data_IF_145248911959
#
_entry.id   IF_145248911959
#
_cell.length_a   1.000
_cell.length_b   1.000
_cell.length_c   1.000
_cell.angle_alpha   90.00
_cell.angle_beta   90.00
_cell.angle_gamma   90.00
#
_symmetry.space_group_name_H-M   'P 1'
#
loop_
_entity.id
_entity.type
_entity.pdbx_description
1 polymer ?
#
# COMPACT_ATOMS: atom_id res chain seq x y z
N UNK A 1 4.43 -1.44 16.31
CA UNK A 1 4.62 -2.66 16.57
C UNK A 1 3.04 -3.90 16.70
N UNK A 2 2.08 -3.92 17.06
CA UNK A 2 1.21 -4.42 17.08
C UNK A 2 0.53 -4.71 15.60
N UNK A 3 0.22 -3.57 15.14
CA UNK A 3 -0.16 -3.82 13.79
C UNK A 3 0.80 -4.84 12.60
N UNK A 4 1.56 -4.59 12.42
CA UNK A 4 3.12 -5.96 11.82
C UNK A 4 2.49 -6.79 12.38
N UNK A 5 2.29 -7.13 13.32
CA UNK A 5 2.10 -9.03 14.17
C UNK A 5 0.55 -9.31 13.65
N UNK A 6 -0.11 -8.41 13.98
CA UNK A 6 -1.22 -8.87 13.31
C UNK A 6 -1.75 -8.76 11.38
N UNK A 7 -0.94 -8.05 10.76
CA UNK A 7 -0.97 -8.25 9.44
C UNK A 7 -0.05 -9.69 9.13
N UNK A 8 0.74 -10.36 9.77
CA UNK A 8 2.07 -11.11 9.76
C UNK A 8 0.67 -12.44 10.19
N UNK A 9 -0.11 -12.16 11.19
CA UNK A 9 -1.08 -13.31 11.13
C UNK A 9 -1.99 -13.50 10.31
N UNK A 10 -2.44 -12.67 9.76
CA UNK A 10 -3.62 -12.70 8.80
C UNK A 10 -3.02 -13.07 7.85
N UNK A 11 -1.79 -12.78 7.33
CA UNK A 11 -1.40 -13.48 5.99
C UNK A 11 -0.87 -14.91 6.16
N UNK A 12 -0.49 -15.01 7.12
CA UNK A 12 -0.01 -16.39 7.54
C UNK A 12 -1.62 -17.38 7.47
N UNK A 13 -2.60 -16.62 8.04
CA UNK A 13 -4.15 -17.52 7.79
C UNK A 13 -4.49 -17.56 6.46
N UNK A 14 -4.45 -16.53 5.81
CA UNK A 14 -4.93 -16.29 4.58
C UNK A 14 -4.42 -17.17 3.42
N UNK A 15 -2.91 -17.50 3.45
CA UNK A 15 -2.20 -17.91 2.94
C UNK A 15 -2.59 -19.77 2.50
N UNK A 16 -3.20 -20.09 3.54
CA UNK A 16 -4.13 -21.71 3.42
C UNK A 16 -4.94 -21.78 2.38
N UNK A 17 -5.55 -20.79 2.38
CA UNK A 17 -6.32 -20.17 1.11
C UNK A 17 -6.56 -20.53 -0.21
N UNK A 18 -7.73 -20.14 -0.90
CA UNK A 18 -7.03 -20.14 -2.33
C UNK A 18 -6.78 -18.93 -2.53
N UNK A 19 -5.92 -18.32 -3.66
CA UNK A 19 -5.61 -16.69 -3.79
C UNK A 19 -6.31 -15.81 -3.75
N UNK A 20 -7.46 -16.17 -4.08
CA UNK A 20 -8.53 -15.24 -4.30
C UNK A 20 -8.35 -14.31 -2.91
N UNK A 21 -8.97 -15.51 -1.88
CA UNK A 21 -8.71 -14.72 -0.38
C UNK A 21 -7.75 -13.67 -0.16
N UNK A 22 -6.43 -14.12 -0.54
CA UNK A 22 -5.18 -13.12 -0.27
C UNK A 22 -5.45 -11.93 -0.88
N UNK A 23 -5.79 -11.89 -2.59
CA UNK A 23 -6.15 -10.77 -3.43
C UNK A 23 -7.64 -10.14 -2.69
N UNK A 24 -8.50 -10.24 -1.86
CA UNK A 24 -9.52 -9.60 -1.45
C UNK A 24 -8.61 -9.05 -0.09
N UNK A 25 -8.21 -9.44 0.78
CA UNK A 25 -7.82 -8.97 2.48
C UNK A 25 -6.43 -7.89 1.30
N UNK A 26 -6.15 -8.18 0.42
CA UNK A 26 -5.13 -6.60 -0.19
C UNK A 26 -5.87 -6.10 -0.19
N UNK A 27 -7.17 -5.79 -1.40
CA UNK A 27 -7.91 -4.77 -1.53
C UNK A 27 -8.35 -3.94 -0.70
N UNK A 28 -9.06 -5.19 0.69
CA UNK A 28 -9.45 -4.63 1.87
C UNK A 28 -8.27 -2.97 1.99
N UNK A 29 -7.05 -3.73 2.15
CA UNK A 29 -6.55 -2.82 2.69
C UNK A 29 -6.48 -1.43 2.02
N UNK A 30 -6.69 -1.77 0.75
CA UNK A 30 -6.60 -0.79 -0.40
C UNK A 30 -7.78 -0.01 -0.64
N UNK A 31 -8.74 -0.21 0.17
CA UNK A 31 -10.17 0.25 0.01
C UNK A 31 -10.31 0.84 1.44
N UNK A 32 -9.47 0.31 2.85
CA UNK A 32 -9.43 1.43 3.79
C UNK A 32 -8.25 2.39 3.69
N UNK A 33 -7.42 2.71 2.50
CA UNK A 33 -6.66 3.47 1.89
C UNK A 33 -7.59 5.13 1.58
N UNK A 34 -8.50 4.12 0.54
CA UNK A 34 -9.57 5.25 -0.21
C UNK A 34 -10.37 5.89 0.81
N UNK A 35 -10.62 5.02 1.15
CA UNK A 35 -11.60 5.75 2.82
C UNK A 35 -11.23 6.63 3.19
N UNK A 36 -9.97 6.58 3.87
CA UNK A 36 -9.43 7.82 4.45
C UNK A 36 -9.11 9.15 3.50
N UNK A 37 -8.57 8.37 2.37
CA UNK A 37 -8.31 9.98 1.49
C UNK A 37 -9.40 10.77 0.59
N UNK A 38 -10.81 9.93 0.97
CA UNK A 38 -11.72 10.21 0.69
C UNK A 38 -12.23 11.46 1.61
N UNK A 39 -12.25 10.82 2.90
CA UNK A 39 -12.44 11.76 4.26
C UNK A 39 -11.08 13.31 4.60
N UNK A 40 -10.41 12.98 3.96
CA UNK A 40 -9.09 13.87 4.15
C UNK A 40 -9.88 15.29 3.46
N UNK A 41 -10.03 14.42 2.11
CA UNK A 41 -10.81 15.53 0.81
C UNK A 41 -12.07 16.25 0.65
N UNK A 42 -13.42 15.45 1.36
CA UNK A 42 -14.22 15.89 2.34
C UNK A 42 -14.17 17.06 3.44
N UNK A 43 -13.04 16.83 3.87
CA UNK A 43 -12.94 17.72 5.12
C UNK A 43 -12.20 18.96 4.81
N UNK A 44 -11.42 18.66 3.74
CA UNK A 44 -10.51 19.88 3.10
C UNK A 44 -11.96 20.57 2.53
N UNK A 45 -12.54 19.91 1.47
CA UNK A 45 -13.72 21.07 0.93
C UNK A 45 -14.69 21.45 2.14
N UNK A 46 -15.21 21.17 3.23
CA UNK A 46 -15.81 21.42 4.21
C UNK A 46 -15.39 22.84 4.81
N UNK A 47 -14.08 22.85 4.86
CA UNK A 47 -13.61 24.25 5.46
C UNK A 47 -13.68 25.55 4.02
N UNK A 48 -14.59 25.76 4.02
CA UNK A 48 -14.85 27.32 3.64
C UNK A 48 -14.03 28.12 4.25
N UNK A 49 -13.20 29.11 2.76
CA UNK A 49 -12.25 29.61 3.33
C UNK A 49 -12.15 31.41 3.22
N UNK A 50 -13.98 31.06 3.09
CA UNK A 50 -14.10 32.51 3.34
C UNK A 50 -14.31 33.27 4.85
N UNK A 51 -14.14 32.10 5.67
CA UNK A 51 -14.28 32.84 7.18
C UNK A 51 -13.17 32.83 7.46
N UNK A 52 -12.13 34.25 8.00
CA UNK A 52 -11.11 34.72 8.85
C UNK A 52 -11.57 33.62 10.11
N UNK A 53 -12.21 32.97 10.31
CA UNK A 53 -12.41 32.95 11.75
C UNK A 53 -11.50 31.40 12.37
N UNK A 54 -10.38 31.98 12.99
CA UNK A 54 -9.96 30.43 13.51
C UNK A 54 -11.00 29.57 14.09
N UNK A 55 -11.07 28.11 13.32
CA UNK A 55 -11.85 27.22 14.19
C UNK A 55 -12.19 27.33 15.67
N UNK A 56 -13.03 27.64 16.06
CA UNK A 56 -13.16 27.82 17.60
C UNK A 56 -12.59 26.14 17.52
N UNK A 57 -12.40 26.32 18.99
CA UNK A 57 -12.02 25.03 19.69
C UNK A 57 -12.87 24.03 19.77
N UNK A 58 -13.91 24.03 20.13
CA UNK A 58 -14.97 23.14 19.80
C UNK A 58 -15.58 22.69 18.10
N UNK A 59 -15.04 23.16 17.39
CA UNK A 59 -15.32 22.46 15.85
C UNK A 59 -14.14 21.70 15.75
N UNK A 60 -12.83 22.13 16.31
CA UNK A 60 -12.14 20.83 16.09
C UNK A 60 -11.79 19.76 16.95
N UNK A 61 -12.57 20.02 18.30
CA UNK A 61 -12.33 18.81 18.98
C UNK A 61 -13.85 18.31 18.58
N UNK A 62 -14.99 18.53 18.44
CA UNK A 62 -16.29 17.69 17.51
C UNK A 62 -15.51 16.65 16.21
N UNK A 63 -14.91 17.74 15.35
CA UNK A 63 -14.10 16.55 14.18
C UNK A 63 -13.22 15.53 14.16
N UNK A 64 -12.19 16.02 15.62
CA UNK A 64 -11.41 15.02 16.39
C UNK A 64 -12.21 13.83 16.43
N UNK A 65 -13.16 13.86 17.41
CA UNK A 65 -14.26 13.00 18.13
C UNK A 65 -14.88 12.22 16.85
N UNK A 66 -15.32 12.48 16.19
CA UNK A 66 -16.14 11.75 14.66
C UNK A 66 -15.31 11.07 14.25
N UNK A 67 -14.14 11.61 13.68
CA UNK A 67 -12.70 10.82 13.19
C UNK A 67 -12.31 9.78 13.90
N UNK A 68 -12.25 9.71 15.43
CA UNK A 68 -11.73 8.57 16.23
C UNK A 68 -13.04 7.30 16.35
N UNK A 69 -14.85 8.32 16.73
CA UNK A 69 -15.60 7.24 16.96
C UNK A 69 -16.04 6.43 15.74
N UNK A 70 -15.47 7.39 14.23
CA UNK A 70 -15.63 6.15 13.27
C UNK A 70 -14.50 5.71 12.87
N UNK A 71 -13.33 5.38 13.34
CA UNK A 71 -12.26 4.32 13.38
C UNK A 71 -12.69 3.24 13.87
N UNK A 72 -13.57 4.05 15.32
CA UNK A 72 -13.76 3.09 16.42
C UNK A 72 -15.01 1.88 15.93
N UNK A 73 -15.73 2.49 15.08
CA UNK A 73 -16.89 1.91 14.98
C UNK A 73 -16.39 0.85 13.40
N UNK A 74 -15.25 1.24 12.49
CA UNK A 74 -14.83 0.00 11.57
C UNK A 74 -13.96 -0.83 12.21
N UNK A 75 -13.27 -0.63 13.31
CA UNK A 75 -13.17 -2.04 14.25
C UNK A 75 -13.75 -2.83 14.90
N UNK A 76 -15.05 -2.42 15.46
CA UNK A 76 -15.88 -3.33 15.92
C UNK A 76 -16.31 -4.30 14.89
N UNK A 77 -16.54 -3.58 13.45
CA UNK A 77 -17.06 -4.12 12.19
C UNK A 77 -16.15 -5.29 12.12
N UNK A 78 -14.87 -5.03 11.87
CA UNK A 78 -14.04 -6.16 11.79
C UNK A 78 -13.96 -6.96 13.20
N UNK A 79 -13.86 -6.78 13.94
CA UNK A 79 -14.05 -7.77 15.51
C UNK A 79 -15.11 -8.31 14.99
N UNK A 80 -16.58 -7.92 14.80
CA UNK A 80 -17.19 -8.53 14.47
C UNK A 80 -17.43 -9.74 13.19
N UNK A 81 -16.48 -9.16 12.18
CA UNK A 81 -16.33 -10.25 10.82
C UNK A 81 -15.79 -11.20 11.18
N UNK A 82 -14.11 -11.10 12.04
CA UNK A 82 -13.45 -12.25 12.41
C UNK A 82 -14.10 -13.12 12.93
N UNK A 83 -15.12 -12.78 14.24
CA UNK A 83 -15.91 -14.09 15.04
C UNK A 83 -16.83 -14.51 13.86
N UNK A 84 -17.27 -13.70 12.98
CA UNK A 84 -18.28 -14.80 11.98
C UNK A 84 -17.31 -15.52 10.99
N UNK A 85 -16.23 -15.16 10.47
CA UNK A 85 -15.58 -15.69 9.91
C UNK A 85 -14.76 -17.41 10.12
N UNK A 86 -14.38 -17.08 11.91
CA UNK A 86 -14.20 -18.58 12.34
C UNK A 86 -14.92 -19.42 12.72
N UNK A 87 -16.30 -19.40 12.43
CA UNK A 87 -17.45 -20.27 12.82
C UNK A 87 -17.98 -20.82 11.43
N UNK A 88 -17.74 -20.19 10.21
CA UNK A 88 -17.54 -20.56 8.70
C UNK A 88 -17.52 -21.81 8.84
N UNK A 89 -17.77 -22.82 8.12
CA UNK A 89 -17.33 -24.22 7.47
C UNK A 89 -15.81 -23.95 6.69
N UNK A 90 -16.10 -23.13 5.83
CA UNK A 90 -14.73 -22.91 4.51
C UNK A 90 -13.75 -22.37 5.93
N UNK A 91 -14.00 -21.65 7.00
CA UNK A 91 -12.49 -21.17 7.96
C UNK A 91 -12.32 -22.62 8.52
N UNK A 92 -12.99 -23.09 9.22
CA UNK A 92 -12.46 -24.44 9.55
C UNK A 92 -12.11 -25.91 8.46
N UNK A 93 -12.76 -25.77 7.47
CA UNK A 93 -12.02 -26.24 6.33
C UNK A 93 -10.47 -26.51 6.27
N UNK A 94 -10.20 -25.18 6.14
CA UNK A 94 -8.63 -24.54 5.68
C UNK A 94 -7.50 -24.69 6.63
N UNK A 95 -8.61 -24.21 8.36
CA UNK A 95 -7.45 -24.07 9.20
C UNK A 95 -7.61 -25.06 10.01
N UNK A 96 -8.29 -26.32 9.96
CA UNK A 96 -8.49 -27.30 10.73
C UNK A 96 -7.00 -28.09 11.00
N UNK A 97 -6.58 -28.81 11.79
CA UNK A 97 -5.18 -29.15 12.48
C UNK A 97 -5.14 -30.28 10.98
N UNK A 98 -6.35 -30.85 10.71
CA UNK A 98 -6.07 -32.14 9.58
C UNK A 98 -5.43 -31.44 8.35
N UNK A 99 -6.39 -30.22 7.84
CA UNK A 99 -5.66 -29.54 6.70
C UNK A 99 -4.24 -29.21 6.91
N UNK A 100 -3.57 -29.33 7.75
CA UNK A 100 -2.22 -28.46 8.05
C UNK A 100 -1.63 -29.84 7.81
N UNK A 101 -2.22 -30.94 8.62
CA UNK A 101 -1.38 -32.90 8.78
C UNK A 101 -1.73 -33.11 7.41
N UNK A 102 -2.50 -33.15 6.75
CA UNK A 102 -2.94 -34.00 5.62
C UNK A 102 -1.95 -33.93 4.33
N UNK A 103 -1.45 -32.79 4.31
CA UNK A 103 0.27 -32.48 3.68
C UNK A 103 1.33 -33.42 4.42
N UNK A 104 1.21 -33.55 5.11
CA UNK A 104 2.40 -34.57 5.75
C UNK A 104 2.17 -36.05 5.14
N UNK A 105 2.70 -36.67 4.38
CA UNK A 105 3.37 -37.76 4.16
C UNK A 105 3.50 -38.73 5.48
N UNK A 106 2.61 -39.56 5.71
CA UNK A 106 2.55 -40.00 7.27
C UNK A 106 3.70 -40.87 7.62
N UNK A 107 4.49 -41.21 5.91
CA UNK A 107 5.99 -42.06 6.08
C UNK A 107 7.76 -41.28 6.16
N UNK A 108 7.18 -40.15 6.14
CA UNK A 108 8.57 -39.36 6.49
C UNK A 108 8.43 -38.01 7.45
N UNK A 109 9.00 -38.55 9.07
CA UNK A 109 8.75 -37.48 9.87
C UNK A 109 9.84 -37.15 9.57
N UNK A 110 10.97 -36.46 9.77
CA UNK A 110 11.95 -35.77 8.91
C UNK A 110 11.63 -34.28 7.78
N UNK A 111 10.47 -34.12 7.56
CA UNK A 111 10.37 -32.98 6.93
C UNK A 111 9.94 -31.84 7.72
N UNK A 112 11.37 -31.50 8.39
CA UNK A 112 10.98 -30.14 8.89
C UNK A 112 10.68 -29.26 8.55
N UNK A 113 9.98 -28.49 8.65
CA UNK A 113 8.24 -27.03 8.68
C UNK A 113 10.55 -26.44 8.06
N UNK A 114 11.51 -26.41 6.42
CA UNK A 114 12.30 -25.97 6.59
C UNK A 114 12.33 -24.49 6.03
N UNK A 115 12.48 -23.08 7.27
CA UNK A 115 12.36 -21.97 6.73
C UNK A 115 13.45 -21.59 5.66
N UNK A 116 14.36 -22.45 5.95
CA UNK A 116 15.44 -21.88 4.52
C UNK A 116 15.23 -22.71 3.06
N UNK A 117 14.07 -23.81 3.06
CA UNK A 117 13.89 -24.38 1.63
C UNK A 117 12.63 -23.59 0.97
N UNK A 118 11.45 -23.02 2.45
CA UNK A 118 10.43 -21.82 1.83
C UNK A 118 11.45 -20.70 1.27
N UNK A 119 12.44 -19.90 2.17
CA UNK A 119 12.59 -18.94 1.91
C UNK A 119 13.26 -19.18 0.65
N UNK A 120 14.35 -20.09 0.27
CA UNK A 120 14.54 -19.96 -1.32
C UNK A 120 14.18 -20.22 -2.16
N UNK A 121 12.87 -21.36 -1.79
CA UNK A 121 11.73 -21.11 -3.29
C UNK A 121 10.92 -19.96 -3.72
N UNK A 122 11.13 -19.24 -3.02
CA UNK A 122 10.09 -17.48 -3.10
C UNK A 122 11.27 -16.76 -2.93
N UNK A 123 12.58 -16.79 -2.71
CA UNK A 123 12.85 -15.06 -2.43
C UNK A 123 12.95 -14.21 -3.65
N UNK A 124 12.63 -14.47 -4.49
CA UNK A 124 12.17 -13.28 -5.94
C UNK A 124 11.25 -12.71 -5.38
N UNK A 125 9.82 -13.52 -4.66
CA UNK A 125 8.93 -12.80 -4.72
C UNK A 125 9.19 -11.88 -3.15
N UNK A 126 9.80 -12.81 -2.64
CA UNK A 126 10.27 -11.73 -1.12
C UNK A 126 11.08 -10.30 -1.40
N UNK A 127 11.92 -10.32 -2.34
CA UNK A 127 12.81 -9.36 -3.13
C UNK A 127 11.52 -8.26 -3.59
N UNK A 128 10.51 -8.87 -4.80
CA UNK A 128 9.65 -7.99 -5.19
C UNK A 128 8.69 -7.24 -4.16
N UNK A 129 8.34 -8.14 -3.33
CA UNK A 129 7.41 -7.55 -2.47
C UNK A 129 7.74 -6.56 -1.58
N UNK A 130 9.36 -7.07 -0.80
CA UNK A 130 10.14 -5.57 -0.23
C UNK A 130 10.12 -4.24 -1.22
N UNK A 131 10.55 -4.74 -2.62
CA UNK A 131 11.47 -3.86 -3.17
C UNK A 131 10.01 -2.45 -3.33
N UNK A 132 9.25 -3.17 -3.76
CA UNK A 132 7.70 -2.45 -4.27
C UNK A 132 7.51 -1.28 -3.16
N UNK A 133 7.73 -1.93 -1.90
CA UNK A 133 7.31 -1.02 -0.60
C UNK A 133 8.91 -0.22 -0.72
N UNK A 134 9.59 -0.30 -0.74
CA UNK A 134 11.09 0.43 -0.60
C UNK A 134 10.86 2.01 -1.51
N UNK A 135 10.44 1.54 -2.98
CA UNK A 135 10.56 2.37 -3.67
C UNK A 135 9.04 3.14 -3.68
N UNK A 136 7.84 2.53 -3.00
CA UNK A 136 7.13 3.75 -2.89
C UNK A 136 7.08 4.38 -1.73
N UNK A 137 7.39 3.98 -0.38
CA UNK A 137 7.93 4.43 0.89
C UNK A 137 8.63 6.00 0.41
N UNK A 138 9.92 5.37 -0.29
CA UNK A 138 10.85 6.54 -0.54
C UNK A 138 10.34 7.96 -1.02
N UNK A 139 9.61 7.62 -2.08
CA UNK A 139 8.50 9.21 -3.05
C UNK A 139 7.62 9.22 -2.32
N UNK A 140 6.68 8.25 -1.96
CA UNK A 140 5.14 8.34 -1.57
C UNK A 140 5.16 8.19 -0.01
N UNK A 141 4.72 8.88 1.19
CA UNK A 141 3.70 10.65 1.14
C UNK A 141 5.30 11.56 0.66
N UNK A 142 6.74 11.09 1.09
CA UNK A 142 7.87 12.03 1.28
C UNK A 142 8.26 13.35 0.87
N UNK A 143 8.22 13.25 -1.04
CA UNK A 143 8.40 13.61 -1.70
C UNK A 143 6.92 14.40 -2.40
N UNK A 144 5.90 13.59 -2.88
CA UNK A 144 4.90 14.00 -3.55
C UNK A 144 4.06 14.93 -2.41
N UNK A 145 3.82 14.79 -1.55
CA UNK A 145 3.10 15.80 -0.24
C UNK A 145 4.13 17.43 -0.47
N UNK A 146 4.96 17.24 -0.86
CA UNK A 146 5.66 19.11 -1.41
C UNK A 146 5.19 19.21 -2.79
N UNK A 147 5.02 18.87 -3.88
CA UNK A 147 4.64 18.88 -5.14
C UNK A 147 3.22 19.98 -5.27
N UNK A 148 3.43 21.13 -6.08
CA UNK A 148 2.56 21.80 -6.06
C UNK A 148 2.02 22.04 -7.44
N UNK A 149 1.02 22.77 -7.24
CA UNK A 149 0.14 23.04 -8.97
C UNK A 149 1.45 24.04 -9.54
N UNK A 150 1.56 23.66 -10.82
CA UNK A 150 2.23 24.64 -12.16
C UNK A 150 1.63 25.78 -12.21
N UNK A 151 0.47 25.73 -11.99
CA UNK A 151 -0.91 26.80 -12.21
C UNK A 151 0.05 27.98 -11.68
N UNK A 152 -0.21 29.45 -12.80
CA UNK A 152 0.07 30.87 -11.90
C UNK A 152 -1.16 30.94 -10.92
N UNK A 153 -0.90 31.43 -9.90
CA UNK A 153 -1.69 32.26 -8.67
C UNK A 153 -2.51 33.06 -9.37
N UNK A 154 -3.07 33.61 -10.24
CA UNK A 154 -3.93 34.49 -10.79
C UNK A 154 -5.02 33.88 -11.42
N UNK A 155 -4.51 32.45 -11.93
CA UNK A 155 -5.79 31.39 -12.49
C UNK A 155 -5.53 29.98 -12.38
N UNK A 156 -5.62 29.94 -10.28
CA UNK A 156 -5.89 28.83 -10.26
C UNK A 156 -7.10 28.72 -9.91
N UNK A 157 -7.64 26.99 -10.38
CA UNK A 157 -8.45 26.34 -9.80
C UNK A 157 -8.76 26.12 -8.46
N UNK A 158 -9.60 25.89 -7.98
CA UNK A 158 -10.37 25.36 -6.57
C UNK A 158 -8.79 24.08 -6.23
N UNK A 159 -9.05 23.09 -7.28
CA UNK A 159 -8.24 22.05 -6.93
C UNK A 159 -6.66 21.87 -6.73
N UNK A 160 -6.30 23.41 -7.36
CA UNK A 160 -4.79 23.54 -7.78
C UNK A 160 -4.30 24.71 -6.60
N UNK A 161 -5.24 24.73 -5.90
CA UNK A 161 -4.50 25.26 -4.32
C UNK A 161 -4.21 24.36 -3.41
N UNK A 162 -2.92 24.23 -2.74
CA UNK A 162 -2.22 23.27 -2.04
C UNK A 162 -3.03 22.47 -0.74
N UNK A 163 -4.48 23.57 -0.39
CA UNK A 163 -4.79 22.97 0.54
C UNK A 163 -6.13 21.71 -0.12
N UNK A 164 -6.67 21.42 -1.31
CA UNK A 164 -6.96 20.76 -2.03
C UNK A 164 -5.80 19.80 -3.07
N UNK A 165 -5.10 20.40 -3.34
CA UNK A 165 -4.36 19.66 -3.84
C UNK A 165 -3.81 18.16 -3.56
N UNK A 166 -3.05 18.61 -2.14
CA UNK A 166 -2.45 17.71 -1.79
C UNK A 166 -3.46 16.65 -1.22
N UNK A 167 -4.85 16.80 -0.84
CA UNK A 167 -5.47 15.80 -0.44
C UNK A 167 -6.07 15.13 -1.80
N UNK A 168 -6.11 15.67 -3.21
CA UNK A 168 -6.35 14.69 -4.47
C UNK A 168 -5.14 13.99 -4.72
N UNK A 169 -4.13 14.84 -4.18
CA UNK A 169 -3.31 13.69 -5.09
C UNK A 169 -2.98 12.23 -3.93
N UNK A 170 -3.25 12.28 -2.27
CA UNK A 170 -3.71 11.01 -1.81
C UNK A 170 -4.72 10.41 -2.16
N UNK A 171 -5.91 10.83 -2.33
CA UNK A 171 -7.37 10.17 -3.36
C UNK A 171 -6.10 9.36 -4.70
N UNK A 172 -5.78 10.35 -5.88
CA UNK A 172 -5.49 9.61 -6.50
C UNK A 172 -4.44 8.31 -6.45
N UNK A 173 -3.56 8.43 -5.52
CA UNK A 173 -2.72 7.08 -5.47
C UNK A 173 -3.38 6.31 -4.60
N UNK A 174 -4.28 6.11 -3.61
CA UNK A 174 -4.83 5.34 -3.41
C UNK A 174 -6.30 4.47 -3.97
N UNK A 175 -6.15 5.08 -4.72
CA UNK A 175 -7.88 5.11 -5.42
C UNK A 175 -6.63 3.75 -7.03
N UNK A 176 -5.42 4.69 -7.54
CA UNK A 176 -4.60 3.54 -8.08
C UNK A 176 -4.16 2.42 -7.35
N UNK A 177 -3.70 2.41 -6.51
CA UNK A 177 -3.57 0.98 -5.68
C UNK A 177 -4.65 0.49 -5.57
N UNK A 178 -5.81 0.55 -4.91
CA UNK A 178 -6.46 0.08 -5.21
C UNK A 178 -7.02 -0.46 -6.42
N UNK A 179 -7.21 -0.01 -7.41
CA UNK A 179 -7.48 -0.79 -8.94
C UNK A 179 -6.33 -1.16 -8.70
N UNK A 180 -4.80 -1.10 -8.65
CA UNK A 180 -3.97 -2.28 -9.00
C UNK A 180 -4.13 -3.50 -7.89
N UNK A 181 -4.58 -3.66 -7.19
CA UNK A 181 -5.14 -4.51 -6.12
C UNK A 181 -6.05 -5.46 -6.76
N UNK A 182 -6.56 -4.50 -7.40
CA UNK A 182 -8.30 -5.31 -7.98
C UNK A 182 -7.63 -6.24 -9.46
N UNK A 183 -6.78 -5.74 -9.80
CA UNK A 183 -6.38 -5.90 -11.34
C UNK A 183 -6.57 -7.86 -11.46
N UNK A 184 -5.54 -8.25 -10.27
CA UNK A 184 -5.23 -9.83 -10.14
C UNK A 184 -6.45 -10.52 -10.34
N UNK A 185 -7.95 -9.93 -9.61
CA UNK A 185 -9.25 -10.67 -9.43
C UNK A 185 -9.71 -11.15 -10.80
N UNK A 186 -9.33 -10.70 -12.22
CA UNK A 186 -9.09 -11.01 -13.42
C UNK A 186 -7.89 -11.89 -13.68
N UNK A 187 -8.67 -13.34 -13.97
CA UNK A 187 -7.90 -14.72 -14.66
C UNK A 187 -6.37 -14.15 -15.44
N UNK A 188 -6.87 -13.31 -16.51
CA UNK A 188 -5.58 -13.16 -17.97
C UNK A 188 -4.95 -12.34 -17.14
N UNK A 189 -5.57 -11.10 -15.95
CA UNK A 189 -4.00 -10.49 -15.73
C UNK A 189 -3.19 -10.94 -14.31
N UNK A 190 -3.68 -12.12 -13.99
CA UNK A 190 -2.30 -13.01 -13.16
C UNK A 190 -1.35 -13.20 -13.59
N UNK A 191 0.02 -13.26 -12.81
CA UNK A 191 0.99 -13.43 -13.49
C UNK A 191 1.75 -14.80 -12.29
N UNK A 192 2.43 -14.93 -12.71
CA UNK A 192 3.06 -16.55 -11.26
C UNK A 192 4.32 -16.21 -11.67
N UNK A 193 4.79 -16.07 -12.69
CA UNK A 193 6.15 -16.42 -12.72
C UNK A 193 7.08 -15.17 -11.96
N UNK A 194 7.83 -15.54 -10.83
CA UNK A 194 8.53 -14.96 -10.20
C UNK A 194 9.32 -14.31 -10.83
N UNK A 195 10.51 -14.29 -11.83
CA UNK A 195 10.93 -13.38 -12.75
C UNK A 195 10.63 -12.59 -13.06
N UNK A 196 9.16 -12.37 -13.67
CA UNK A 196 8.33 -11.91 -14.22
C UNK A 196 7.92 -10.21 -13.23
N UNK A 197 7.82 -10.92 -12.28
CA UNK A 197 7.05 -10.57 -11.19
C UNK A 197 8.46 -9.26 -10.48
N UNK A 198 9.67 -10.24 -10.14
CA UNK A 198 10.74 -9.53 -9.42
C UNK A 198 11.04 -8.54 -10.70
N UNK A 199 10.94 -8.54 -11.88
CA UNK A 199 11.56 -7.77 -13.02
C UNK A 199 10.53 -6.24 -12.85
N UNK A 200 9.33 -6.54 -12.72
CA UNK A 200 8.08 -5.53 -12.71
C UNK A 200 8.56 -4.67 -11.57
N UNK A 201 8.67 -5.43 -10.29
CA UNK A 201 8.81 -4.53 -9.23
C UNK A 201 10.56 -3.68 -9.22
N UNK A 202 11.24 -3.77 -9.88
CA UNK A 202 12.51 -3.25 -10.49
C UNK A 202 12.61 -1.95 -11.57
N UNK A 203 11.74 -2.30 -12.12
CA UNK A 203 11.19 -1.32 -13.21
C UNK A 203 10.17 0.01 -12.55
N UNK A 204 10.03 0.18 -10.88
CA UNK A 204 8.99 1.11 -10.82
C UNK A 204 10.07 1.79 -9.96
N UNK A 205 11.45 1.71 -10.39
CA UNK A 205 12.55 2.75 -9.82
C UNK A 205 12.12 3.79 -10.83
N UNK A 206 11.98 3.96 -11.85
CA UNK A 206 11.65 4.71 -13.01
C UNK A 206 10.89 5.89 -12.51
N UNK A 207 10.04 5.41 -11.46
CA UNK A 207 8.82 6.83 -10.96
C UNK A 207 9.75 7.35 -9.94
N UNK A 208 10.84 7.45 -9.52
CA UNK A 208 11.32 8.22 -8.57
C UNK A 208 11.98 9.27 -9.18
N UNK A 209 12.56 9.15 -10.33
CA UNK A 209 13.14 10.19 -11.66
C UNK A 209 12.06 10.95 -11.57
N UNK A 210 11.12 10.54 -12.10
CA UNK A 210 10.25 11.03 -12.51
C UNK A 210 9.05 11.83 -11.97
N UNK A 211 9.32 11.86 -10.73
CA UNK A 211 8.80 12.43 -9.73
C UNK A 211 9.63 13.64 -8.92
N UNK A 212 10.80 13.45 -9.53
CA UNK A 212 11.79 14.82 -8.86
C UNK A 212 11.68 15.32 -9.66
N UNK A 213 11.25 15.52 -11.34
CA UNK A 213 11.08 16.08 -12.30
C UNK A 213 9.71 17.15 -12.37
N UNK A 214 9.11 16.61 -10.88
CA UNK A 214 7.74 17.85 -11.35
C UNK A 214 8.26 18.46 -10.44
N UNK A 215 7.03 19.64 -9.84
CA UNK A 215 7.23 20.97 -9.54
C UNK A 215 7.16 20.54 -7.77
N UNK A 216 8.00 19.91 -7.39
CA UNK A 216 8.64 19.72 -5.74
C UNK A 216 8.95 21.50 -5.26
N UNK A 217 8.12 21.82 -4.07
CA UNK A 217 8.81 23.00 -3.33
C UNK A 217 9.62 23.05 -2.25
N UNK A 218 10.56 23.45 -2.63
CA UNK A 218 11.88 23.50 -1.69
C UNK A 218 11.60 24.17 -0.87
N UNK A 219 10.86 24.79 -1.09
CA UNK A 219 10.30 25.36 0.64
C UNK A 219 11.43 26.79 0.69
N UNK A 220 11.84 27.56 2.10
CA UNK A 220 12.76 28.39 2.14
C UNK A 220 14.33 28.26 1.63
N UNK A 221 14.18 26.60 1.50
CA UNK A 221 16.07 26.44 0.71
C UNK A 221 16.86 26.74 -0.44
N UNK A 222 16.43 28.06 -1.44
CA UNK A 222 16.74 28.29 -2.17
C UNK A 222 16.52 27.97 -3.40
N UNK A 223 17.05 27.94 -4.69
CA UNK A 223 16.59 27.85 -5.69
C UNK A 223 16.96 25.93 -6.34
N UNK A 224 15.87 25.71 -6.52
CA UNK A 224 15.63 24.22 -6.73
C UNK A 224 16.83 23.40 -7.89
N UNK A 225 18.16 22.98 -7.52
CA UNK A 225 19.01 22.44 -8.01
C UNK A 225 18.32 21.01 -9.28
N UNK A 226 17.49 20.54 -9.12
CA UNK A 226 17.09 19.50 -9.69
C UNK A 226 15.51 20.65 -11.19
N UNK A 227 16.02 20.52 -12.22
CA UNK A 227 15.17 21.32 -13.22
C UNK A 227 13.64 20.43 -13.49
N UNK A 228 12.73 21.50 -13.68
CA UNK A 228 11.69 21.19 -13.77
C UNK A 228 11.46 20.90 -14.62
N UNK A 229 11.20 19.41 -15.38
CA UNK A 229 11.05 19.21 -16.46
C UNK A 229 9.36 18.86 -16.70
N UNK A 230 8.87 18.47 -15.78
CA UNK A 230 7.39 18.20 -16.23
C UNK A 230 6.19 19.14 -15.49
N UNK A 231 6.66 20.22 -16.03
CA UNK A 231 5.40 21.29 -16.12
C UNK A 231 3.96 21.19 -16.79
N UNK A 232 3.45 20.13 -16.11
CA UNK A 232 2.13 19.66 -16.04
C UNK A 232 1.16 18.95 -14.86
N UNK A 233 0.05 19.68 -14.17
CA UNK A 233 -0.59 19.08 -12.87
C UNK A 233 -1.02 17.76 -13.72
N UNK A 234 -1.83 17.68 -15.03
CA UNK A 234 -2.22 16.42 -15.53
C UNK A 234 -0.89 15.47 -15.29
N UNK A 235 0.09 15.51 -15.80
CA UNK A 235 0.99 14.68 -16.45
C UNK A 235 1.39 14.12 -15.01
N UNK A 236 1.80 15.01 -13.91
CA UNK A 236 2.11 14.15 -12.68
C UNK A 236 1.16 13.35 -12.24
N UNK A 237 0.16 13.77 -12.07
CA UNK A 237 -1.43 12.93 -11.74
C UNK A 237 -1.42 11.08 -12.54
N UNK A 238 -0.84 11.52 -13.93
CA UNK A 238 -0.76 10.31 -14.78
C UNK A 238 0.21 9.73 -14.11
N UNK A 239 1.49 10.18 -13.77
CA UNK A 239 2.80 9.69 -13.61
C UNK A 239 2.62 8.81 -12.05
N UNK A 240 1.59 9.69 -11.15
CA UNK A 240 1.36 9.31 -9.61
C UNK A 240 0.45 8.16 -9.39
N UNK A 241 -0.99 7.92 -10.33
CA UNK A 241 -1.47 6.93 -11.27
C UNK A 241 -0.76 6.05 -11.41
N UNK A 242 -0.21 5.93 -12.56
CA UNK A 242 0.49 4.78 -13.23
C UNK A 242 1.37 4.38 -11.90
N UNK A 243 2.13 4.81 -10.88
CA UNK A 243 2.86 4.43 -9.91
C UNK A 243 1.82 4.31 -8.82
N UNK A 244 1.46 4.42 -8.57
CA UNK A 244 -0.13 3.62 -7.25
C UNK A 244 -0.21 2.20 -7.95
N UNK A 245 -1.03 2.38 -9.46
CA UNK A 245 -1.62 0.82 -10.11
C UNK A 245 -0.87 -0.28 -9.77
N UNK A 246 0.26 0.34 -10.44
CA UNK A 246 1.87 -0.42 -9.83
C UNK A 246 2.04 -1.18 -8.84
N UNK A 247 1.85 -0.50 -8.19
CA UNK A 247 1.75 -0.67 -6.51
C UNK A 247 1.07 -1.56 -5.69
N UNK A 248 -0.15 -1.03 -6.02
CA UNK A 248 -1.47 -2.31 -5.69
C UNK A 248 -1.16 -3.50 -6.66
N UNK A 249 -1.11 -3.78 -7.89
CA UNK A 249 -1.12 -4.86 -8.42
C UNK A 249 0.28 -5.94 -8.63
N UNK A 250 1.84 -5.35 -8.35
CA UNK A 250 2.69 -6.11 -8.19
C UNK A 250 2.61 -6.67 -7.07
N UNK A 251 2.33 -5.53 -5.40
CA UNK A 251 2.17 -6.04 -4.25
C UNK A 251 0.98 -7.19 -4.25
N UNK A 252 0.08 -7.20 -4.93
CA UNK A 252 -0.74 -8.06 -5.04
C UNK A 252 -0.39 -9.36 -5.29
N UNK A 253 -0.22 -9.39 -6.87
CA UNK A 253 0.35 -10.75 -7.29
C UNK A 253 1.88 -11.56 -6.38
N UNK A 254 2.33 -10.80 -5.74
CA UNK A 254 3.53 -11.14 -5.17
C UNK A 254 3.67 -11.84 -3.85
N UNK A 255 1.90 -11.28 -3.27
CA UNK A 255 1.66 -12.30 -1.91
C UNK A 255 0.74 -13.28 -2.38
N UNK A 256 0.06 -12.81 -3.80
CA UNK A 256 -0.12 -14.17 -4.19
C UNK A 256 -0.11 -15.50 -4.54
N UNK A 257 1.17 -15.06 -5.18
CA UNK A 257 1.78 -16.06 -5.70
C UNK A 257 2.93 -17.29 -4.75
N UNK A 258 3.30 -16.25 -4.04
CA UNK A 258 4.24 -17.20 -3.20
C UNK A 258 3.63 -18.56 -2.52
N UNK A 259 2.56 -18.09 -1.72
CA UNK A 259 2.13 -19.37 -1.31
C UNK A 259 1.60 -20.42 -2.28
N UNK A 260 1.16 -20.38 -3.33
CA UNK A 260 1.00 -21.18 -4.96
C UNK A 260 2.20 -21.85 -4.76
N UNK A 261 3.95 -21.08 -4.84
CA UNK A 261 5.20 -21.65 -5.15
C UNK A 261 5.73 -22.97 -4.33
N UNK A 262 5.21 -22.67 -2.87
CA UNK A 262 5.49 -23.93 -2.16
C UNK A 262 4.82 -24.47 -1.84
N UNK A 263 3.74 -25.05 -1.67
CA UNK A 263 2.86 -25.91 -1.68
C UNK A 263 2.31 -26.53 -0.75
N UNK A 264 3.41 -27.30 0.31
CA UNK A 264 2.65 -27.61 1.95
C UNK A 264 2.97 -26.44 2.60
N UNK A 265 4.20 -25.45 2.74
CA UNK A 265 4.12 -24.19 3.59
C UNK A 265 3.38 -22.89 3.28
N UNK A 266 2.62 -23.56 3.10
CA UNK A 266 1.96 -21.86 2.52
C UNK A 266 1.65 -20.43 3.48
N UNK A 267 1.20 -20.78 4.91
CA UNK A 267 1.62 -20.01 6.17
C UNK A 267 2.43 -19.65 6.47
N UNK A 268 3.58 -20.34 6.19
CA UNK A 268 4.63 -19.62 6.46
C UNK A 268 5.69 -18.78 5.28
N UNK A 269 5.07 -19.43 3.86
CA UNK A 269 5.20 -17.99 2.76
C UNK A 269 4.59 -17.03 3.18
N UNK A 270 3.23 -16.97 2.98
CA UNK A 270 2.13 -15.46 3.35
C UNK A 270 2.75 -15.17 4.74
N UNK A 271 3.06 -15.98 5.49
CA UNK A 271 4.32 -15.03 6.90
C UNK A 271 5.42 -13.95 6.57
N UNK A 272 6.28 -14.96 5.55
CA UNK A 272 7.38 -14.29 5.27
C UNK A 272 7.52 -13.49 4.77
N UNK A 273 6.48 -13.71 3.25
CA UNK A 273 6.35 -12.08 2.46
C UNK A 273 5.43 -10.79 2.88
N UNK A 274 4.55 -11.15 3.93
CA UNK A 274 4.25 -10.15 4.98
C UNK A 274 5.02 -9.40 5.92
N UNK A 275 6.12 -10.69 6.32
CA UNK A 275 7.38 -9.97 7.27
C UNK A 275 8.17 -8.78 6.39
N UNK A 276 8.49 -9.51 5.17
CA UNK A 276 9.22 -8.62 4.12
C UNK A 276 8.62 -7.38 3.44
N UNK A 277 7.21 -7.78 4.04
CA UNK A 277 6.40 -6.15 3.59
C UNK A 277 6.71 -5.13 4.04
N UNK A 278 6.40 -5.96 5.42
CA UNK A 278 6.81 -4.56 6.49
C UNK A 278 8.39 -3.92 6.55
N UNK A 279 9.07 -5.20 6.61
CA UNK A 279 10.90 -4.45 6.64
C UNK A 279 11.07 -3.52 4.84
N UNK A 280 10.35 -3.62 3.98
CA UNK A 280 10.30 -3.24 2.84
C UNK A 280 9.68 -1.44 3.22
N UNK A 281 8.60 -1.42 4.30
CA UNK A 281 7.90 -0.61 4.26
C UNK A 281 9.37 0.32 4.99
N UNK A 282 9.98 0.11 6.29
CA UNK A 282 10.90 0.44 6.98
C UNK A 282 11.93 0.87 6.38
N UNK A 283 12.99 -0.07 5.38
CA UNK A 283 13.53 0.69 4.98
C UNK A 283 13.64 1.58 3.73
N UNK A 284 11.71 1.63 3.15
CA UNK A 284 11.67 2.91 2.04
C UNK A 284 11.31 4.06 3.07
N UNK A 285 11.04 4.37 4.11
CA UNK A 285 10.59 5.50 5.11
C UNK A 285 12.55 5.59 5.67
N UNK A 286 13.57 4.56 5.63
CA UNK A 286 14.75 5.81 5.39
C UNK A 286 15.04 5.81 4.25
N UNK A 287 15.26 5.55 3.56
CA UNK A 287 15.27 5.65 2.21
C UNK A 287 14.31 7.57 1.43
N UNK A 288 13.41 7.78 2.39
CA UNK A 288 12.62 8.97 2.12
C UNK A 288 13.46 9.81 2.50
N UNK A 289 14.29 10.13 3.06
CA UNK A 289 15.23 11.12 3.93
C UNK A 289 16.29 11.58 2.83
N UNK A 290 16.66 11.15 2.46
CA UNK A 290 18.49 11.10 1.07
C UNK A 290 17.13 11.61 0.22
N UNK A 291 16.00 11.12 -0.35
CA UNK A 291 15.30 11.17 -1.61
C UNK A 291 15.01 12.55 -1.47
N UNK A 292 13.77 13.07 0.08
CA UNK A 292 13.57 14.33 0.43
C UNK A 292 15.32 15.31 -0.04
N UNK A 293 16.04 15.41 0.89
CA UNK A 293 16.98 15.88 0.53
C UNK A 293 17.48 16.17 -0.67
N UNK A 294 17.66 15.57 -1.25
CA UNK A 294 18.15 15.52 -3.21
C UNK A 294 17.30 16.48 -3.70
N UNK A 295 15.71 15.91 -3.22
CA UNK A 295 14.79 16.83 -3.63
C UNK A 295 14.41 18.06 -3.60
N UNK A 296 15.32 18.53 -2.73
CA UNK A 296 15.92 20.22 -1.87
C UNK A 296 17.01 20.90 -2.31
N UNK A 297 17.63 19.90 -2.87
CA UNK A 297 18.73 20.61 -3.36
C UNK A 297 18.88 21.00 -4.58
#
# INVERSE_FOLDING_TARGET
MTTAFHQNAIFGVVSLFPPKYTQAVMSGQGLAGLGISLSQLFSALAVDQTSNQTPADDNLTLSAFIYFLSAFIVILFALVSYFILIRLPLYKYYVSPGSIFVSQDVDNPLNERSFKNTFKKIYKLIFAVAFVFIVTLSAFPSVTSFIKSVAPDDNKNKFQYDYLFIPLHFLIFNFGDLLGRYLPSQEALVITDQNQIAFMSICRIIFLPLILLCNVDSGSHGERSIPLLINSDLLYFLILFLFSVSNGYVGSISMMAGPQVVGVEKDLAGTLLSFFLVVGLAIGSIFSFPLRAISLA
#
